data_IF_173767815530
#
_entry.id   IF_173767815530
#
_cell.length_a   1.000
_cell.length_b   1.000
_cell.length_c   1.000
_cell.angle_alpha   90.00
_cell.angle_beta   90.00
_cell.angle_gamma   90.00
#
_symmetry.space_group_name_H-M   'P 1'
#
loop_
_entity.id
_entity.type
_entity.pdbx_description
1 polymer ?
#
# COMPACT_ATOMS: atom_id res chain seq x y z
N UNK A 1 -12.89 -11.07 -1.81
CA UNK A 1 -11.25 -11.54 -1.13
C UNK A 1 -11.55 -11.90 0.29
N UNK A 2 -11.75 -11.37 0.65
CA UNK A 2 -11.16 -11.91 2.56
C UNK A 2 -12.25 -12.56 2.76
N UNK A 3 -13.27 -12.91 3.05
CA UNK A 3 -13.97 -14.11 3.25
C UNK A 3 -13.66 -15.31 2.84
N UNK A 4 -13.02 -15.49 1.74
CA UNK A 4 -12.50 -16.93 1.03
C UNK A 4 -10.80 -16.87 1.84
N UNK A 5 -10.07 -15.77 1.88
CA UNK A 5 -8.81 -15.80 2.98
C UNK A 5 -8.81 -16.44 4.06
N UNK A 6 -9.97 -15.70 4.99
CA UNK A 6 -10.42 -16.33 5.82
C UNK A 6 -10.77 -17.63 6.25
N UNK A 7 -11.68 -18.13 5.10
CA UNK A 7 -11.94 -19.68 5.20
C UNK A 7 -10.66 -20.39 4.95
N UNK A 8 -10.20 -20.15 4.28
CA UNK A 8 -8.69 -20.81 3.84
C UNK A 8 -7.85 -20.75 4.64
N UNK A 9 -7.06 -19.81 5.71
CA UNK A 9 -6.53 -19.41 6.80
C UNK A 9 -6.89 -20.24 7.83
N UNK A 10 -7.97 -20.26 8.03
CA UNK A 10 -8.26 -21.02 8.97
C UNK A 10 -8.68 -22.48 9.18
N UNK A 11 -8.50 -23.05 8.23
CA UNK A 11 -9.01 -24.33 7.74
C UNK A 11 -8.13 -25.22 8.34
N UNK A 12 -6.93 -24.94 8.44
CA UNK A 12 -6.00 -25.57 8.88
C UNK A 12 -5.96 -25.95 10.43
N UNK A 13 -6.46 -25.02 11.06
CA UNK A 13 -6.91 -25.21 12.76
C UNK A 13 -8.42 -25.47 12.85
N UNK A 14 -9.25 -25.33 12.15
CA UNK A 14 -10.73 -26.03 12.19
C UNK A 14 -10.61 -27.78 12.47
N UNK A 15 -9.48 -28.18 10.69
CA UNK A 15 -9.45 -29.41 10.74
C UNK A 15 -8.48 -29.90 12.19
N UNK A 16 -7.13 -29.42 12.67
CA UNK A 16 -6.42 -29.66 14.13
C UNK A 16 -7.91 -30.01 14.85
N UNK A 17 -8.75 -28.35 15.37
CA UNK A 17 -9.95 -28.77 16.67
C UNK A 17 -10.75 -29.97 15.95
N UNK A 18 -11.23 -30.46 15.04
CA UNK A 18 -12.16 -31.70 14.88
C UNK A 18 -11.24 -33.19 15.60
N UNK A 19 -9.56 -33.09 14.99
CA UNK A 19 -8.76 -33.73 15.38
C UNK A 19 -8.82 -34.49 16.77
N UNK A 20 -8.65 -33.03 17.30
CA UNK A 20 -8.87 -33.18 19.39
C UNK A 20 -10.26 -33.83 19.41
N UNK A 21 -11.19 -33.20 19.27
CA UNK A 21 -11.97 -33.86 19.34
C UNK A 21 -12.75 -35.03 19.02
N UNK A 22 -12.13 -35.62 18.32
CA UNK A 22 -11.80 -37.41 17.15
C UNK A 22 -10.68 -37.94 18.55
N UNK A 23 -10.11 -37.50 19.19
CA UNK A 23 -9.26 -37.93 20.78
C UNK A 23 -8.15 -38.17 19.71
N UNK A 24 -7.74 -37.89 18.70
CA UNK A 24 -6.60 -38.00 17.77
C UNK A 24 -4.99 -37.39 17.69
N UNK A 25 -5.47 -35.94 18.29
CA UNK A 25 -4.51 -35.15 18.66
C UNK A 25 -5.07 -34.39 19.90
N UNK A 26 -3.57 -34.42 20.70
CA UNK A 26 -3.71 -33.89 21.75
C UNK A 26 -3.99 -32.30 22.02
N UNK A 27 -4.79 -31.70 23.13
CA UNK A 27 -5.66 -30.70 23.06
C UNK A 27 -4.47 -29.73 23.43
N UNK A 28 -2.96 -29.82 23.80
CA UNK A 28 -2.42 -29.05 24.69
C UNK A 28 -0.83 -29.01 23.50
N UNK A 29 -1.12 -29.02 22.09
CA UNK A 29 -0.13 -28.98 20.96
C UNK A 29 -0.36 -27.72 21.10
N UNK A 30 0.77 -27.08 20.53
CA UNK A 30 1.14 -25.65 20.07
C UNK A 30 0.47 -25.01 19.31
N UNK A 31 -0.61 -23.69 19.24
CA UNK A 31 -1.41 -23.08 18.03
C UNK A 31 -0.55 -23.35 16.91
N UNK A 32 0.89 -23.29 17.06
CA UNK A 32 1.71 -22.54 16.30
C UNK A 32 2.34 -23.99 15.26
N UNK A 33 2.26 -24.84 16.27
CA UNK A 33 2.62 -26.19 15.50
C UNK A 33 1.21 -26.65 14.61
N UNK A 34 0.32 -26.63 14.84
CA UNK A 34 -0.92 -27.16 14.29
C UNK A 34 -1.34 -27.40 12.89
N UNK A 35 -1.18 -26.50 12.05
CA UNK A 35 -1.09 -26.44 10.49
C UNK A 35 0.61 -27.76 10.48
N UNK A 36 1.16 -27.59 10.87
CA UNK A 36 2.50 -28.21 10.57
C UNK A 36 1.72 -30.48 10.44
N UNK A 37 1.22 -30.54 12.18
CA UNK A 37 1.13 -31.89 12.49
C UNK A 37 -0.23 -31.95 11.74
N UNK A 38 -1.19 -31.22 11.54
CA UNK A 38 -2.09 -31.45 10.17
C UNK A 38 -2.06 -32.04 9.18
N UNK A 39 -0.99 -30.62 8.54
CA UNK A 39 -0.88 -31.08 7.41
C UNK A 39 -0.14 -32.98 7.34
N UNK A 40 0.90 -33.47 8.05
CA UNK A 40 2.07 -34.26 8.33
C UNK A 40 0.97 -35.64 7.97
N UNK A 41 -0.17 -35.43 9.60
CA UNK A 41 -0.82 -36.70 9.15
C UNK A 41 -2.19 -36.91 7.77
N UNK A 42 -2.62 -35.79 7.19
CA UNK A 42 -3.05 -35.92 6.45
C UNK A 42 -2.72 -35.80 4.90
N UNK A 43 -1.40 -35.53 4.71
CA UNK A 43 -0.77 -35.69 3.57
C UNK A 43 -0.06 -37.39 2.91
N UNK A 44 0.21 -37.54 2.25
CA UNK A 44 1.13 -39.19 1.68
C UNK A 44 2.35 -38.03 1.52
N UNK A 45 3.74 -39.58 1.96
CA UNK A 45 5.04 -39.14 0.99
C UNK A 45 4.66 -38.68 -0.29
N UNK A 46 5.53 -37.41 0.30
CA UNK A 46 5.54 -36.86 -1.40
C UNK A 46 5.23 -35.68 -1.33
N UNK A 47 3.24 -35.51 -1.19
CA UNK A 47 2.34 -34.65 -0.98
C UNK A 47 2.54 -33.39 0.04
N UNK A 48 3.06 -34.60 1.14
CA UNK A 48 3.99 -33.47 2.47
C UNK A 48 5.12 -32.91 2.08
N UNK A 49 5.63 -33.34 1.34
CA UNK A 49 7.27 -32.18 1.19
C UNK A 49 6.49 -31.09 -0.32
N UNK A 50 5.65 -31.30 -0.97
CA UNK A 50 5.13 -30.72 -1.50
C UNK A 50 4.47 -29.28 -0.99
N UNK A 51 3.66 -29.61 -0.05
CA UNK A 51 3.34 -28.58 1.26
C UNK A 51 4.42 -28.07 1.57
N UNK A 52 5.49 -28.81 2.86
CA UNK A 52 6.26 -27.92 3.02
C UNK A 52 7.22 -27.37 2.09
N UNK A 53 7.15 -27.47 0.91
CA UNK A 53 8.07 -26.89 -0.20
C UNK A 53 7.24 -25.60 -0.84
N UNK A 54 5.70 -25.43 -0.93
CA UNK A 54 5.10 -24.41 -0.69
C UNK A 54 4.68 -23.49 -0.25
N UNK A 55 4.66 -23.67 1.25
CA UNK A 55 4.81 -23.17 2.65
C UNK A 55 6.22 -21.99 2.76
N UNK A 56 7.34 -22.78 1.93
CA UNK A 56 8.23 -22.09 2.37
C UNK A 56 8.95 -21.14 1.72
N UNK A 57 8.69 -21.61 -0.03
CA UNK A 57 8.09 -20.42 -1.18
C UNK A 57 7.55 -19.40 -0.81
N UNK A 58 6.15 -19.76 -0.11
CA UNK A 58 5.41 -18.55 0.07
C UNK A 58 6.21 -17.51 1.68
N UNK A 59 6.96 -18.20 2.25
CA UNK A 59 7.39 -17.75 3.26
C UNK A 59 8.57 -16.48 2.51
N UNK A 60 9.10 -17.37 1.43
CA UNK A 60 10.51 -16.39 0.70
C UNK A 60 10.23 -15.39 -0.28
N UNK A 61 8.72 -15.14 -0.55
CA UNK A 61 8.15 -14.37 -1.33
C UNK A 61 7.84 -13.05 -1.28
N UNK A 62 7.01 -13.48 0.90
CA UNK A 62 6.92 -12.30 1.02
C UNK A 62 8.27 -11.56 1.83
N UNK A 63 9.32 -12.48 2.45
CA UNK A 63 10.33 -12.34 2.80
C UNK A 63 11.36 -11.02 2.07
N UNK A 64 11.19 -11.84 0.51
CA UNK A 64 12.02 -10.87 -0.38
C UNK A 64 11.30 -9.77 -1.06
N UNK A 65 9.84 -9.98 -0.28
CA UNK A 65 8.80 -8.54 -1.03
C UNK A 65 9.34 -7.32 0.07
N UNK A 66 9.35 -7.84 1.50
CA UNK A 66 9.76 -6.96 2.50
C UNK A 66 10.89 -6.16 2.59
N UNK A 67 11.64 -7.20 1.97
CA UNK A 67 13.37 -6.98 2.50
C UNK A 67 13.39 -5.28 1.24
N UNK A 68 12.96 -6.11 -0.01
CA UNK A 68 12.92 -4.97 -1.57
C UNK A 68 12.31 -3.34 -1.02
N UNK A 69 11.00 -4.00 -0.22
CA UNK A 69 10.62 -2.25 -0.44
C UNK A 69 11.11 -1.70 0.93
N UNK A 70 11.78 -2.19 2.14
CA UNK A 70 12.67 -1.50 3.33
C UNK A 70 14.07 -1.05 2.49
N UNK A 71 14.46 -1.94 1.34
CA UNK A 71 15.43 -0.86 0.70
C UNK A 71 15.42 -0.03 -0.08
N UNK A 72 14.01 -0.19 -0.92
CA UNK A 72 13.95 0.94 -1.98
C UNK A 72 13.17 1.96 -0.76
N UNK A 73 12.99 2.11 0.59
CA UNK A 73 12.73 3.20 1.28
C UNK A 73 14.06 3.95 1.90
N UNK A 74 14.67 2.62 2.17
CA UNK A 74 16.28 3.55 2.73
C UNK A 74 17.03 4.73 1.79
N UNK A 75 16.71 4.47 0.16
CA UNK A 75 17.25 4.41 -0.76
C UNK A 75 16.91 5.71 -1.33
N UNK A 76 15.32 5.96 -1.59
CA UNK A 76 14.49 6.56 -1.73
C UNK A 76 14.53 8.02 -0.95
N UNK A 77 14.31 7.72 0.57
CA UNK A 77 14.04 8.41 1.95
C UNK A 77 15.13 8.72 2.56
N UNK A 78 16.63 7.95 2.53
CA UNK A 78 17.35 8.30 3.18
C UNK A 78 18.97 8.68 2.42
N UNK A 79 19.05 7.76 1.34
CA UNK A 79 20.06 7.94 0.63
C UNK A 79 20.43 9.00 -0.18
N UNK A 80 19.42 8.70 -0.72
CA UNK A 80 19.07 10.19 -1.72
C UNK A 80 18.34 11.57 -1.59
N UNK A 81 18.32 11.40 -0.22
CA UNK A 81 18.50 12.83 0.33
C UNK A 81 19.78 13.35 0.89
N UNK A 82 20.41 12.50 1.56
CA UNK A 82 21.81 12.69 1.53
C UNK A 82 22.85 12.67 0.55
N UNK A 83 22.96 12.24 -0.54
CA UNK A 83 23.26 11.91 -1.45
C UNK A 83 22.39 12.66 -2.71
N UNK A 84 21.64 13.54 -3.17
CA UNK A 84 20.86 13.92 -4.16
C UNK A 84 21.80 13.73 -5.89
N UNK A 85 22.68 14.10 -6.16
CA UNK A 85 24.02 13.38 -6.95
C UNK A 85 24.02 12.20 -7.18
N UNK A 86 23.55 11.15 -6.56
CA UNK A 86 23.98 9.49 -6.83
C UNK A 86 23.71 9.28 -7.94
N UNK A 87 24.30 8.44 -8.71
CA UNK A 87 23.90 7.81 -9.90
C UNK A 87 23.36 6.45 -9.35
N UNK A 88 22.63 5.85 -10.80
CA UNK A 88 22.27 4.55 -10.54
C UNK A 88 22.71 3.71 -9.71
N UNK A 89 24.23 3.64 -10.29
CA UNK A 89 24.65 2.32 -9.80
C UNK A 89 25.35 2.89 -8.28
N UNK A 90 24.87 3.83 -7.70
CA UNK A 90 25.36 3.96 -6.57
C UNK A 90 24.16 3.68 -5.45
N UNK A 91 22.29 4.45 -6.10
CA UNK A 91 21.46 3.64 -5.47
C UNK A 91 21.31 2.47 -5.55
N UNK A 92 22.00 2.02 -6.61
CA UNK A 92 21.62 -0.21 -6.31
C UNK A 92 22.61 -0.49 -5.17
N UNK A 93 23.28 -0.18 -5.62
CA UNK A 93 24.87 -0.43 -4.00
C UNK A 93 24.18 -0.04 -2.78
N UNK A 94 23.63 0.78 -2.40
CA UNK A 94 23.28 1.10 -1.81
C UNK A 94 22.04 0.01 -0.99
N UNK A 95 20.92 -0.03 -2.07
CA UNK A 95 19.78 -1.05 -1.99
C UNK A 95 20.19 -2.35 -1.31
N UNK A 96 21.39 -2.52 -2.25
CA UNK A 96 22.05 -4.04 -1.80
C UNK A 96 22.41 -4.03 -0.88
N UNK A 97 23.01 -3.10 -0.28
CA UNK A 97 24.25 -2.93 1.42
C UNK A 97 22.38 -3.15 2.59
N UNK A 98 21.54 -2.46 2.00
CA UNK A 98 20.20 -1.97 2.79
C UNK A 98 19.38 -3.10 3.29
N UNK A 99 19.67 -4.01 2.17
CA UNK A 99 18.88 -5.39 1.64
C UNK A 99 19.64 -6.75 2.76
N UNK A 100 21.04 -6.24 2.82
CA UNK A 100 21.67 -7.39 3.82
C UNK A 100 21.53 -6.70 4.70
N UNK A 101 21.72 -5.64 5.16
CA UNK A 101 21.67 -4.92 6.80
C UNK A 101 20.17 -5.25 7.46
N UNK A 102 19.24 -4.86 6.54
CA UNK A 102 17.50 -5.29 7.07
C UNK A 102 17.76 -6.99 7.48
N UNK A 103 18.01 -7.66 7.11
CA UNK A 103 17.84 -9.55 7.00
C UNK A 103 18.79 -9.34 7.65
N UNK A 104 19.94 -8.98 8.30
CA UNK A 104 20.79 -9.53 9.30
C UNK A 104 19.82 -8.63 10.88
N UNK A 105 19.31 -7.59 10.78
CA UNK A 105 18.75 -6.97 11.90
C UNK A 105 17.74 -7.90 11.91
N UNK A 106 16.88 -8.54 10.91
CA UNK A 106 15.48 -9.30 11.20
C UNK A 106 16.41 -10.54 11.92
N UNK A 107 17.22 -11.19 11.72
CA UNK A 107 17.80 -12.07 12.52
C UNK A 107 17.98 -11.91 13.70
N UNK A 108 19.14 -10.89 14.07
CA UNK A 108 19.23 -10.58 15.40
C UNK A 108 18.37 -10.29 16.22
N UNK A 109 17.20 -9.79 15.83
CA UNK A 109 15.52 -9.89 16.72
C UNK A 109 14.94 -11.02 17.18
N UNK A 110 15.21 -12.29 16.24
CA UNK A 110 14.52 -13.25 16.46
C UNK A 110 14.23 -13.70 18.10
N UNK A 111 15.41 -13.79 18.82
CA UNK A 111 15.04 -13.55 20.57
C UNK A 111 14.40 -12.91 21.00
N UNK A 112 14.07 -11.88 20.32
CA UNK A 112 13.16 -10.92 21.17
C UNK A 112 11.82 -10.92 20.98
N UNK A 113 11.51 -11.45 19.91
CA UNK A 113 10.00 -12.01 19.02
C UNK A 113 10.11 -13.53 19.66
N UNK A 114 10.81 -14.00 20.17
CA UNK A 114 10.62 -15.33 21.05
C UNK A 114 10.15 -15.38 22.44
N UNK A 115 10.23 -13.98 22.85
CA UNK A 115 9.65 -13.81 24.45
C UNK A 115 7.93 -13.54 24.27
N UNK A 116 7.75 -13.95 23.03
CA UNK A 116 6.17 -13.58 22.81
C UNK A 116 5.62 -14.94 22.94
N UNK A 117 3.82 -15.21 23.24
CA UNK A 117 3.30 -16.66 23.12
C UNK A 117 3.34 -17.32 22.22
N UNK A 118 3.17 -16.34 20.94
CA UNK A 118 3.04 -17.05 19.52
C UNK A 118 3.73 -15.19 18.31
N UNK A 119 3.88 -15.77 17.48
CA UNK A 119 4.41 -14.75 16.19
C UNK A 119 2.86 -13.93 16.46
N UNK A 120 1.71 -14.34 16.29
CA UNK A 120 0.56 -13.87 16.17
C UNK A 120 0.47 -12.38 17.02
N UNK A 121 0.53 -12.86 18.34
CA UNK A 121 0.48 -11.91 19.84
C UNK A 121 1.59 -11.15 19.21
N UNK A 122 2.72 -11.27 18.90
CA UNK A 122 4.25 -10.80 18.73
C UNK A 122 3.35 -9.30 17.79
N UNK A 123 3.14 -9.85 16.41
CA UNK A 123 2.86 -8.97 15.20
C UNK A 123 1.37 -8.42 16.09
N UNK A 124 0.24 -9.11 16.42
CA UNK A 124 -0.56 -8.15 17.53
C UNK A 124 -0.67 -6.79 17.94
N UNK A 125 0.56 -6.77 19.02
CA UNK A 125 1.61 -5.88 19.98
C UNK A 125 1.99 -4.88 19.18
N UNK A 126 2.97 -5.36 18.11
CA UNK A 126 3.59 -3.92 17.20
C UNK A 126 2.55 -3.12 16.49
N UNK A 127 2.17 -3.84 15.64
CA UNK A 127 0.45 -3.07 14.83
C UNK A 127 -0.06 -2.45 15.74
N UNK A 128 -0.42 -2.75 16.98
CA UNK A 128 -1.27 -1.82 17.67
C UNK A 128 -0.43 -1.00 18.32
N UNK A 129 0.68 -0.76 18.53
CA UNK A 129 1.56 0.07 18.85
C UNK A 129 2.13 1.84 17.86
N UNK A 130 2.25 1.37 16.50
CA UNK A 130 2.81 1.81 15.80
C UNK A 130 1.94 2.19 14.73
N UNK A 131 0.80 1.31 14.04
CA UNK A 131 0.03 1.48 13.52
C UNK A 131 -1.13 2.72 13.70
N UNK A 132 -1.47 3.52 15.39
CA UNK A 132 -2.62 4.11 15.60
C UNK A 132 -2.25 5.62 15.12
N UNK A 133 -1.00 5.81 15.53
CA UNK A 133 -0.34 7.29 15.18
C UNK A 133 -0.33 7.63 13.76
N UNK A 134 0.43 6.55 13.16
CA UNK A 134 0.32 6.38 11.42
C UNK A 134 -0.81 6.69 10.76
N UNK A 135 -1.86 6.04 10.78
CA UNK A 135 -2.98 6.06 10.56
C UNK A 135 -3.80 7.79 10.76
N UNK A 136 -3.78 7.91 11.96
CA UNK A 136 -4.42 9.89 12.44
C UNK A 136 -3.89 10.21 12.06
N UNK A 137 -2.40 10.40 11.31
CA UNK A 137 -1.22 10.70 10.74
C UNK A 137 -1.64 11.26 8.81
N UNK A 138 -1.95 10.04 8.18
CA UNK A 138 -2.45 9.42 7.37
C UNK A 138 -3.47 10.58 6.88
N UNK A 139 -4.44 9.63 7.33
CA UNK A 139 -5.92 10.31 7.40
C UNK A 139 -6.37 11.63 7.50
N UNK A 140 -5.50 12.36 8.88
CA UNK A 140 -6.02 13.94 8.52
C UNK A 140 -4.75 14.61 7.68
N UNK A 141 -3.71 14.38 7.21
CA UNK A 141 -3.11 14.39 5.93
C UNK A 141 -3.62 14.75 5.05
N UNK A 142 -4.82 13.86 4.91
CA UNK A 142 -5.55 13.41 3.49
C UNK A 142 -6.91 14.84 3.34
N UNK A 143 -7.57 14.63 4.50
CA UNK A 143 -9.31 15.37 4.57
C UNK A 143 -8.91 16.27 5.47
N UNK A 144 -8.01 16.33 6.18
CA UNK A 144 -8.09 17.95 7.46
C UNK A 144 -7.14 19.17 6.59
N UNK A 145 -7.93 19.88 5.53
CA UNK A 145 -6.98 21.16 5.20
C UNK A 145 -6.02 22.11 6.01
N UNK A 146 -6.33 21.88 7.29
CA UNK A 146 -5.57 22.44 8.26
C UNK A 146 -4.49 21.85 8.67
N UNK A 147 -4.35 20.57 8.66
CA UNK A 147 -3.49 19.86 9.19
C UNK A 147 -1.86 19.83 8.86
N UNK A 148 -1.45 20.81 9.60
CA UNK A 148 0.12 20.72 9.23
C UNK A 148 1.42 19.99 9.34
N UNK A 149 2.62 19.89 8.74
CA UNK A 149 3.65 18.83 9.08
C UNK A 149 4.24 18.91 10.53
N UNK A 150 4.25 20.24 10.99
CA UNK A 150 4.40 20.41 12.36
C UNK A 150 3.24 19.32 13.14
N UNK A 151 2.00 19.10 12.96
CA UNK A 151 1.38 18.40 13.81
C UNK A 151 0.97 16.93 13.39
N UNK A 152 1.61 16.74 12.03
CA UNK A 152 1.89 15.38 11.62
C UNK A 152 3.28 14.61 12.49
N UNK A 153 4.52 15.48 12.83
CA UNK A 153 5.25 14.91 13.40
C UNK A 153 5.13 15.01 14.48
N UNK A 154 4.47 15.60 15.12
CA UNK A 154 3.92 15.93 16.85
C UNK A 154 2.89 14.57 17.09
N UNK A 155 2.14 14.31 15.97
CA UNK A 155 1.39 13.40 16.08
C UNK A 155 2.02 11.93 16.19
N UNK A 156 2.58 11.66 15.42
CA UNK A 156 3.75 10.71 14.83
C UNK A 156 4.47 10.34 15.91
N UNK A 157 5.45 11.25 16.49
CA UNK A 157 6.17 11.15 17.80
C UNK A 157 5.41 10.67 19.06
N UNK A 158 4.50 12.24 19.37
CA UNK A 158 3.96 12.15 20.52
C UNK A 158 3.10 10.68 20.85
N UNK A 159 2.04 10.55 19.82
CA UNK A 159 1.43 9.49 19.95
C UNK A 159 1.92 8.18 20.13
N UNK A 160 3.72 7.79 19.02
CA UNK A 160 3.97 6.76 19.40
C UNK A 160 5.03 6.53 20.94
N UNK A 161 5.08 7.42 21.23
CA UNK A 161 5.61 7.41 23.11
C UNK A 161 4.93 6.97 23.93
N UNK A 162 3.83 7.49 23.90
CA UNK A 162 2.41 7.71 24.57
C UNK A 162 1.97 6.18 24.46
N UNK A 163 2.12 5.60 23.10
CA UNK A 163 1.66 3.89 22.95
C UNK A 163 2.58 2.89 23.65
N UNK A 164 4.04 3.59 23.32
CA UNK A 164 5.14 3.17 23.73
C UNK A 164 5.26 3.14 25.44
N UNK A 165 4.76 4.01 26.14
CA UNK A 165 4.70 4.13 27.40
C UNK A 165 3.40 3.34 27.89
N UNK A 166 2.68 3.07 26.92
CA UNK A 166 1.33 2.36 27.72
C UNK A 166 2.06 0.77 27.29
N UNK A 167 2.92 0.41 27.19
CA UNK A 167 3.13 -1.16 27.44
C UNK A 167 4.41 -1.07 28.00
N UNK A 168 4.82 -0.05 28.87
CA UNK A 168 5.29 -0.12 30.24
C UNK A 168 4.64 0.06 31.57
N UNK A 169 3.41 0.90 31.19
CA UNK A 169 2.94 0.98 31.99
C UNK A 169 1.29 0.97 31.98
N UNK A 170 0.69 -0.28 31.79
CA UNK A 170 -0.88 -0.60 31.37
C UNK A 170 -2.13 0.11 31.85
N UNK A 171 -1.46 0.56 32.79
CA UNK A 171 -2.55 1.03 33.96
C UNK A 171 -2.97 2.67 33.20
N UNK A 172 -1.94 2.93 32.34
CA UNK A 172 -2.39 4.38 31.51
C UNK A 172 -4.11 3.73 30.52
N UNK A 173 -4.29 2.64 30.20
CA UNK A 173 -4.94 2.11 29.37
C UNK A 173 -6.04 1.83 30.43
N UNK A 174 -6.32 1.88 31.31
CA UNK A 174 -7.32 1.75 32.48
C UNK A 174 -8.93 2.65 31.79
N UNK A 175 -8.26 3.74 31.91
CA UNK A 175 -9.53 4.92 31.47
C UNK A 175 -10.60 3.77 30.07
N UNK A 176 -9.63 3.57 29.26
CA UNK A 176 -9.97 2.70 27.74
C UNK A 176 -10.84 1.41 27.70
N UNK A 177 -9.98 0.57 28.83
CA UNK A 177 -10.19 -0.84 29.25
C UNK A 177 -11.53 -1.00 30.54
N UNK A 178 -12.00 -0.21 30.42
CA UNK A 178 -13.62 -0.71 30.98
C UNK A 178 -14.44 -1.74 30.37
N UNK A 179 -14.18 -2.72 31.35
CA UNK A 179 -14.80 -4.24 31.48
C UNK A 179 -14.47 -5.19 30.59
N UNK A 180 -12.66 -5.05 30.24
CA UNK A 180 -11.67 -6.03 29.75
C UNK A 180 -11.24 -6.51 31.19
N UNK A 181 -11.02 -7.69 31.53
CA UNK A 181 -10.01 -8.08 32.38
C UNK A 181 -8.66 -8.47 32.18
N UNK A 182 -8.37 -7.08 33.55
CA UNK A 182 -6.73 -7.16 32.90
C UNK A 182 -6.29 -9.07 32.95
N UNK A 183 -5.63 -9.42 31.80
CA UNK A 183 -4.74 -10.45 31.58
C UNK A 183 -3.53 -10.32 32.22
N UNK A 184 -2.69 -11.14 33.31
CA UNK A 184 -1.57 -10.60 34.23
C UNK A 184 -0.47 -10.61 33.11
N UNK A 185 0.54 -9.14 33.85
CA UNK A 185 1.05 -8.92 33.00
C UNK A 185 2.45 -10.13 33.11
N UNK A 186 3.38 -10.27 32.09
CA UNK A 186 4.22 -11.28 31.69
C UNK A 186 5.57 -10.64 32.42
N UNK A 187 6.83 -11.34 33.01
CA UNK A 187 8.14 -10.51 33.51
C UNK A 187 8.46 -10.25 31.88
N UNK A 188 9.29 -9.02 31.95
CA UNK A 188 10.03 -8.50 31.00
C UNK A 188 9.44 -7.01 29.94
N UNK A 189 10.58 -6.43 29.51
CA UNK A 189 10.41 -5.18 28.69
C UNK A 189 9.03 -5.10 27.93
N UNK A 190 8.78 -5.96 27.28
CA UNK A 190 7.47 -6.01 26.61
C UNK A 190 5.81 -7.09 27.00
N UNK A 191 6.21 -7.22 28.89
CA UNK A 191 5.13 -7.58 29.01
C UNK A 191 4.05 -7.61 29.23
N UNK A 192 4.15 -6.27 29.68
CA UNK A 192 2.83 -5.26 29.48
C UNK A 192 1.96 -4.95 28.07
N UNK A 193 3.31 -5.78 26.94
CA UNK A 193 2.81 -5.33 25.38
C UNK A 193 1.13 -6.76 24.95
N UNK A 194 1.29 -7.31 25.42
CA UNK A 194 -0.42 -8.58 25.14
C UNK A 194 -1.03 -7.92 26.16
N UNK A 195 -0.91 -7.07 26.98
CA UNK A 195 -2.28 -6.94 27.88
C UNK A 195 -3.38 -5.50 26.84
N UNK A 196 -4.30 -5.85 26.73
CA UNK A 196 -5.16 -5.07 25.70
C UNK A 196 -4.87 -4.58 24.46
N UNK A 197 -4.03 -5.42 23.81
CA UNK A 197 -4.23 -5.38 22.68
C UNK A 197 -4.88 -3.98 21.57
N UNK A 198 -6.11 -4.87 21.89
CA UNK A 198 -6.93 -3.89 20.70
C UNK A 198 -7.49 -2.36 21.81
N UNK A 199 -7.23 -2.67 23.02
CA UNK A 199 -7.39 -1.43 23.62
C UNK A 199 -6.21 -0.74 23.22
N UNK A 200 -5.31 -1.07 23.50
CA UNK A 200 -4.15 -0.33 23.32
C UNK A 200 -4.61 0.20 22.02
N UNK A 201 -4.44 -0.30 20.72
CA UNK A 201 -4.99 0.34 19.93
C UNK A 201 -5.80 1.57 19.64
N UNK A 202 -6.79 1.28 20.18
CA UNK A 202 -7.97 2.60 20.67
C UNK A 202 -7.59 3.37 21.41
N UNK A 203 -6.33 3.21 22.16
CA UNK A 203 -6.07 4.33 23.30
C UNK A 203 -4.93 5.21 22.17
N UNK A 204 -4.22 4.69 21.62
CA UNK A 204 -3.17 5.08 20.80
C UNK A 204 -3.78 6.35 19.86
N UNK A 205 -5.14 5.15 19.29
CA UNK A 205 -6.00 6.43 18.11
C UNK A 205 -6.41 7.86 18.61
N UNK A 206 -6.59 7.49 19.96
CA UNK A 206 -7.21 8.28 20.55
C UNK A 206 -6.65 9.64 21.07
N UNK A 207 -5.19 9.21 21.65
CA UNK A 207 -4.17 10.03 21.91
C UNK A 207 -3.54 10.46 20.98
N UNK A 208 -3.76 10.11 19.61
CA UNK A 208 -2.68 10.51 18.60
C UNK A 208 -3.60 11.65 17.93
N UNK A 209 -5.10 11.14 17.91
CA UNK A 209 -6.03 12.55 17.22
C UNK A 209 -6.38 13.79 18.47
N UNK A 210 -5.70 12.96 19.41
CA UNK A 210 -6.20 14.22 20.29
C UNK A 210 -5.00 15.51 20.14
N UNK A 211 -3.87 14.69 20.46
CA UNK A 211 -2.04 15.30 19.85
C UNK A 211 -2.46 16.35 18.64
N UNK A 212 -2.81 15.63 17.58
CA UNK A 212 -3.38 16.18 16.31
C UNK A 212 -3.98 17.20 16.12
N UNK A 213 -5.23 17.22 16.56
CA UNK A 213 -5.88 18.22 16.96
C UNK A 213 -5.45 19.68 17.80
N UNK A 214 -5.10 19.07 19.03
CA UNK A 214 -4.57 20.34 19.72
C UNK A 214 -3.54 20.91 18.88
N UNK A 215 -2.30 20.33 18.22
CA UNK A 215 -1.16 21.27 17.31
C UNK A 215 -2.01 21.60 16.42
N UNK A 216 -2.46 21.37 15.53
CA UNK A 216 -3.17 21.82 14.62
C UNK A 216 -4.06 23.13 14.85
N UNK A 217 -4.28 23.22 16.04
CA UNK A 217 -4.96 24.30 16.85
C UNK A 217 -4.24 25.70 16.70
N UNK A 218 -3.04 25.38 17.27
CA UNK A 218 -2.12 26.16 17.76
C UNK A 218 -1.04 26.54 16.70
N UNK A 219 -0.89 25.64 16.12
CA UNK A 219 -0.16 25.79 14.28
C UNK A 219 -0.23 27.07 14.08
N UNK A 220 0.33 27.31 12.97
CA UNK A 220 -0.50 28.23 11.74
C UNK A 220 -0.67 27.32 10.34
N UNK A 221 -1.96 27.56 9.96
CA UNK A 221 -2.20 26.64 8.81
C UNK A 221 -0.95 27.05 7.45
N UNK A 222 -1.15 26.27 6.78
CA UNK A 222 -0.36 26.06 5.58
C UNK A 222 -0.85 26.91 4.45
N UNK A 223 0.02 27.67 3.69
CA UNK A 223 -0.77 28.26 2.46
C UNK A 223 -1.40 28.07 1.36
N UNK A 224 -2.63 28.05 1.48
CA UNK A 224 -3.52 26.87 0.22
C UNK A 224 -2.80 26.61 -0.88
N UNK A 225 -1.96 27.78 -1.04
CA UNK A 225 -1.62 27.72 -2.63
C UNK A 225 -0.58 25.97 -2.55
N UNK A 226 -0.28 25.68 -1.70
CA UNK A 226 0.76 24.43 -1.56
C UNK A 226 -0.06 23.39 -1.44
N UNK A 227 -0.96 23.38 -0.76
CA UNK A 227 -1.98 22.39 -0.60
C UNK A 227 -3.29 21.78 -1.40
N UNK A 228 -3.37 22.81 -2.50
CA UNK A 228 -4.46 22.55 -3.59
C UNK A 228 -3.78 21.31 -4.27
N UNK A 229 -4.85 20.46 -4.86
CA UNK A 229 -4.86 19.35 -5.13
C UNK A 229 -4.16 17.71 -4.46
N UNK A 230 -3.87 18.43 -3.32
CA UNK A 230 -3.40 17.11 -2.61
C UNK A 230 -4.21 16.27 -1.12
N UNK A 231 -5.22 17.77 -0.90
CA UNK A 231 -6.17 17.14 0.11
C UNK A 231 -7.44 17.09 -0.29
N UNK A 232 -8.26 16.14 -0.14
CA UNK A 232 -9.42 15.51 -0.67
C UNK A 232 -10.70 16.88 -0.97
N UNK A 233 -10.83 17.48 0.05
CA UNK A 233 -11.79 19.24 -0.28
C UNK A 233 -10.61 19.72 -1.49
N UNK A 234 -9.92 19.72 -2.07
CA UNK A 234 -9.20 20.37 -3.15
C UNK A 234 -8.91 19.66 -4.39
N UNK A 235 -9.17 18.72 -4.24
CA UNK A 235 -9.13 17.84 -5.77
C UNK A 235 -9.65 18.18 -7.01
N UNK A 236 -10.65 18.90 -7.27
CA UNK A 236 -11.11 19.63 -7.86
C UNK A 236 -10.50 20.77 -8.69
N UNK A 237 -9.64 21.67 -7.90
CA UNK A 237 -8.53 22.89 -8.10
C UNK A 237 -7.51 22.07 -8.93
N UNK A 238 -6.82 20.63 -8.10
CA UNK A 238 -6.21 19.76 -9.36
C UNK A 238 -6.68 19.29 -10.20
N UNK A 239 -7.57 18.74 -10.64
CA UNK A 239 -8.52 18.58 -11.91
C UNK A 239 -8.31 20.19 -13.03
N UNK A 240 -8.95 21.00 -12.31
CA UNK A 240 -8.97 22.42 -12.73
C UNK A 240 -7.24 22.88 -13.35
N UNK A 241 -6.88 22.72 -12.61
CA UNK A 241 -4.89 23.72 -12.70
C UNK A 241 -4.49 22.38 -13.76
N UNK A 242 -4.90 21.08 -13.69
CA UNK A 242 -4.55 19.99 -15.06
C UNK A 242 -5.14 20.56 -16.02
N UNK A 243 -6.63 20.30 -16.24
CA UNK A 243 -7.71 20.70 -17.84
C UNK A 243 -7.63 21.87 -18.35
N UNK A 244 -7.33 23.20 -17.10
CA UNK A 244 -8.01 24.77 -17.54
C UNK A 244 -9.11 24.89 -17.71
N UNK A 245 -9.58 23.96 -17.10
CA UNK A 245 -11.37 24.13 -17.12
C UNK A 245 -12.13 23.27 -15.70
N UNK A 246 -13.35 23.69 -15.42
CA UNK A 246 -14.00 22.98 -14.61
C UNK A 246 -13.90 21.22 -14.90
N UNK A 247 -14.10 20.28 -14.07
CA UNK A 247 -14.52 18.79 -14.44
C UNK A 247 -14.70 18.18 -12.99
N UNK A 248 -15.13 17.19 -13.16
CA UNK A 248 -14.94 15.97 -12.58
C UNK A 248 -14.45 14.70 -12.95
N UNK A 249 -13.88 13.93 -12.42
CA UNK A 249 -13.38 12.46 -12.83
C UNK A 249 -14.31 11.77 -13.28
N UNK A 250 -13.85 11.11 -14.61
CA UNK A 250 -14.97 10.46 -15.47
C UNK A 250 -14.74 9.94 -16.33
N UNK A 251 -15.16 8.18 -16.53
CA UNK A 251 -14.45 7.36 -17.53
C UNK A 251 -15.14 7.07 -18.56
N UNK A 252 -14.53 7.20 -19.58
CA UNK A 252 -15.64 6.63 -20.75
C UNK A 252 -15.72 5.01 -20.99
N UNK A 253 -16.41 4.46 -21.81
CA UNK A 253 -16.24 3.26 -22.27
C UNK A 253 -14.86 3.09 -22.68
N UNK A 254 -14.27 2.08 -22.55
CA UNK A 254 -13.05 1.21 -23.31
C UNK A 254 -13.78 0.71 -24.88
N UNK A 255 -12.95 1.95 -25.81
CA UNK A 255 -13.49 1.55 -27.19
C UNK A 255 -11.97 0.84 -28.39
N UNK A 256 -12.39 0.52 -29.26
CA UNK A 256 -11.45 -0.22 -29.67
C UNK A 256 -10.84 0.54 -31.51
N UNK A 257 -9.64 1.48 -31.13
CA UNK A 257 -9.32 2.36 -32.42
C UNK A 257 -8.27 1.55 -32.75
N UNK A 258 -7.78 2.51 -34.48
CA UNK A 258 -6.38 2.01 -34.81
C UNK A 258 -5.52 2.99 -34.16
N UNK A 259 -4.36 2.55 -34.11
CA UNK A 259 -3.02 3.20 -33.45
C UNK A 259 -2.16 3.76 -34.32
N UNK A 260 -1.81 4.88 -34.89
CA UNK A 260 -1.03 5.14 -36.30
C UNK A 260 0.52 5.92 -35.37
N UNK A 261 1.47 5.41 -35.57
CA UNK A 261 2.95 6.64 -35.35
C UNK A 261 3.41 7.45 -36.40
N UNK A 262 3.37 8.86 -35.70
CA UNK A 262 3.38 10.21 -36.08
C UNK A 262 4.87 10.37 -35.14
N UNK A 263 5.63 10.99 -36.07
CA UNK A 263 7.19 11.58 -35.94
C UNK A 263 6.70 13.03 -35.50
N UNK A 264 5.87 13.74 -35.83
CA UNK A 264 5.49 15.31 -35.60
C UNK A 264 5.22 15.16 -33.90
N UNK A 265 4.43 13.64 -33.47
CA UNK A 265 3.99 14.51 -31.84
C UNK A 265 5.50 14.14 -31.41
N UNK A 266 6.23 15.03 -30.40
CA UNK A 266 7.02 14.77 -29.77
C UNK A 266 6.64 13.86 -28.78
N UNK A 267 7.79 13.01 -28.24
CA UNK A 267 8.07 12.91 -26.55
C UNK A 267 7.93 13.63 -26.01
N UNK A 268 6.89 13.83 -25.46
CA UNK A 268 7.12 14.90 -24.38
C UNK A 268 7.93 14.81 -23.06
N UNK A 269 8.88 15.18 -22.76
CA UNK A 269 9.60 14.44 -21.00
C UNK A 269 9.14 14.26 -20.24
N UNK A 270 8.94 15.06 -19.25
CA UNK A 270 8.28 14.85 -17.95
C UNK A 270 6.50 15.28 -17.97
N UNK A 271 6.28 15.24 -19.26
CA UNK A 271 4.83 15.97 -19.86
C UNK A 271 4.72 14.43 -20.37
N UNK A 272 2.99 13.93 -20.77
CA UNK A 272 2.16 13.15 -21.35
C UNK A 272 1.98 13.82 -22.79
N UNK A 273 2.61 12.89 -23.73
CA UNK A 273 2.55 12.79 -25.29
C UNK A 273 1.30 13.80 -25.60
N UNK A 274 1.13 14.80 -26.49
CA UNK A 274 -0.39 15.22 -26.70
C UNK A 274 -1.05 13.97 -28.33
N UNK A 275 -1.74 13.73 -27.95
CA UNK A 275 -2.35 13.05 -29.09
C UNK A 275 -3.23 13.39 -29.74
N UNK A 276 -3.30 12.97 -31.06
CA UNK A 276 -4.21 13.22 -31.92
C UNK A 276 -4.92 11.99 -31.94
N UNK A 277 -6.70 12.83 -32.21
CA UNK A 277 -7.86 11.91 -32.11
C UNK A 277 -8.92 12.07 -33.09
N UNK A 278 -9.54 11.34 -33.88
CA UNK A 278 -10.18 11.06 -34.88
C UNK A 278 -11.28 11.64 -34.33
N UNK A 279 -12.47 12.60 -34.95
CA UNK A 279 -13.87 12.98 -34.30
C UNK A 279 -14.51 11.85 -34.05
N UNK A 280 -14.88 10.41 -34.79
CA UNK A 280 -15.91 9.55 -33.74
C UNK A 280 -15.71 8.50 -32.81
N UNK A 281 -14.56 8.74 -32.51
CA UNK A 281 -13.07 8.37 -31.71
C UNK A 281 -13.48 9.02 -30.47
N UNK A 282 -13.44 10.62 -30.56
CA UNK A 282 -13.70 11.60 -29.91
C UNK A 282 -14.75 11.65 -28.93
N UNK A 283 -15.79 11.72 -30.16
CA UNK A 283 -17.34 11.69 -29.73
C UNK A 283 -18.12 10.40 -28.85
N UNK A 284 -17.33 9.22 -29.48
CA UNK A 284 -18.49 8.39 -28.35
C UNK A 284 -16.76 8.26 -27.10
N UNK A 285 -16.12 8.68 -27.11
CA UNK A 285 -15.28 8.69 -25.75
C UNK A 285 -16.03 9.59 -24.85
N UNK A 286 -16.57 10.59 -25.54
CA UNK A 286 -16.74 11.63 -25.19
C UNK A 286 -15.43 12.85 -24.56
N UNK A 287 -14.30 12.52 -25.42
CA UNK A 287 -12.98 13.42 -25.36
C UNK A 287 -13.12 14.55 -25.94
N UNK A 288 -12.55 15.47 -25.28
CA UNK A 288 -12.20 17.07 -25.68
C UNK A 288 -10.59 17.47 -25.27
N UNK A 289 -9.85 18.26 -26.07
CA UNK A 289 -9.00 18.48 -25.73
C UNK A 289 -8.67 18.80 -24.35
N UNK A 290 -7.31 18.46 -24.39
CA UNK A 290 -6.57 18.53 -22.31
C UNK A 290 -7.40 17.03 -21.97
N UNK A 291 -8.17 16.40 -22.49
CA UNK A 291 -8.98 15.23 -21.57
C UNK A 291 -7.18 14.45 -21.63
N UNK A 292 -7.57 13.17 -20.65
CA UNK A 292 -6.38 11.83 -20.78
C UNK A 292 -7.05 11.08 -20.77
N UNK A 293 -6.33 9.97 -21.86
CA UNK A 293 -6.63 9.24 -22.55
C UNK A 293 -5.61 7.90 -22.36
N UNK A 294 -5.81 6.85 -21.76
CA UNK A 294 -5.61 5.55 -21.51
C UNK A 294 -5.46 5.05 -22.69
N UNK A 295 -3.90 4.28 -23.54
CA UNK A 295 -4.26 3.88 -24.87
C UNK A 295 -4.03 2.55 -24.52
N UNK A 296 -4.47 1.48 -24.70
CA UNK A 296 -3.89 0.15 -24.28
C UNK A 296 -3.97 -1.29 -25.42
N UNK A 297 -2.46 -2.09 -25.20
CA UNK A 297 -2.81 -3.35 -26.27
C UNK A 297 -5.01 -3.76 -26.70
N UNK A 298 -4.86 -4.37 -27.96
CA UNK A 298 -6.50 -4.75 -27.84
C UNK A 298 -6.80 -5.79 -26.94
N UNK A 299 -5.69 -6.73 -26.78
CA UNK A 299 -5.49 -7.60 -25.95
C UNK A 299 -6.15 -7.46 -24.62
N UNK A 300 -6.91 -8.00 -23.50
CA UNK A 300 -7.30 -7.93 -22.14
C UNK A 300 -6.01 -7.84 -21.60
N UNK A 301 -5.26 -8.93 -21.39
CA UNK A 301 -4.48 -9.47 -20.60
C UNK A 301 -2.58 -8.80 -21.03
N UNK A 302 -2.66 -8.19 -21.74
CA UNK A 302 -1.84 -7.36 -22.02
C UNK A 302 -1.65 -5.69 -21.96
N UNK A 303 -3.14 -5.45 -21.87
CA UNK A 303 -3.56 -3.71 -21.39
C UNK A 303 -2.93 -3.43 -20.29
N UNK A 304 -2.38 -3.91 -19.42
CA UNK A 304 -1.47 -3.37 -18.06
C UNK A 304 0.22 -3.33 -18.49
N UNK A 305 0.09 -4.16 -19.66
CA UNK A 305 2.06 -4.38 -19.81
C UNK A 305 2.13 -3.57 -20.86
N UNK A 306 1.13 -3.10 -21.82
CA UNK A 306 1.27 -2.75 -23.66
C UNK A 306 0.45 -1.39 -23.47
N UNK A 307 0.86 -0.43 -22.62
CA UNK A 307 -0.49 0.73 -22.37
C UNK A 307 0.68 2.02 -21.94
N UNK A 308 0.01 2.96 -22.17
CA UNK A 308 0.40 4.12 -22.40
C UNK A 308 -0.38 5.02 -22.06
N UNK A 309 -0.38 6.37 -21.28
CA UNK A 309 -1.34 7.52 -20.82
C UNK A 309 -0.78 8.89 -21.91
N UNK A 310 -1.74 9.43 -22.46
CA UNK A 310 -1.20 10.33 -23.45
C UNK A 310 -3.09 11.56 -23.09
N UNK A 311 -2.21 13.21 -23.65
CA UNK A 311 -3.65 14.00 -23.72
C UNK A 311 -4.23 13.98 -24.79
N UNK A 312 -4.99 14.45 -24.99
CA UNK A 312 -5.78 14.81 -26.34
C UNK A 312 -5.10 16.68 -26.37
N UNK A 313 -4.03 16.32 -27.65
CA UNK A 313 -3.93 17.35 -28.05
C UNK A 313 -4.82 18.36 -28.84
N UNK A 314 -5.27 17.35 -29.80
CA UNK A 314 -5.65 17.98 -31.10
C UNK A 314 -7.36 17.02 -31.61
N UNK A 315 -8.30 17.46 -31.98
CA UNK A 315 -9.31 16.35 -32.24
C UNK A 315 -9.17 16.50 -34.14
N UNK A 316 -9.17 16.03 -34.54
CA UNK A 316 -9.32 15.51 -36.00
C UNK A 316 -10.62 14.97 -37.37
N UNK A 317 -10.90 16.21 -37.65
CA UNK A 317 -12.38 16.04 -38.58
C UNK A 317 -12.37 14.89 -39.68
N UNK A 318 -10.74 14.57 -40.28
CA UNK A 318 -10.36 14.15 -41.36
C UNK A 318 -10.21 12.74 -41.06
N UNK A 319 -11.00 11.56 -42.42
CA UNK A 319 -10.70 10.21 -41.91
C UNK A 319 -11.20 9.41 -41.11
N UNK A 320 -12.53 8.94 -42.17
CA UNK A 320 -13.45 8.03 -41.47
C UNK A 320 -12.53 6.46 -40.25
N UNK A 321 -13.57 6.64 -39.54
CA UNK A 321 -13.47 5.36 -38.32
C UNK A 321 -12.70 5.85 -37.37
N UNK A 322 -12.65 4.95 -35.99
CA UNK A 322 -11.81 5.26 -34.69
C UNK A 322 -9.89 5.24 -34.81
N UNK A 323 -9.73 6.21 -34.99
CA UNK A 323 -8.29 5.83 -34.58
C UNK A 323 -7.55 7.34 -34.01
N UNK A 324 -6.08 7.06 -33.28
CA UNK A 324 -5.73 7.61 -32.29
C UNK A 324 -4.25 7.58 -32.82
N UNK A 325 -3.49 8.63 -33.18
CA UNK A 325 -1.97 9.16 -33.26
C UNK A 325 -1.51 9.38 -31.82
N UNK A 326 -0.52 8.52 -32.25
CA UNK A 326 0.52 8.86 -31.15
C UNK A 326 2.00 8.67 -31.45
N UNK A 327 3.26 9.21 -30.67
CA UNK A 327 4.91 9.30 -30.54
C UNK A 327 5.10 7.58 -31.53
N UNK A 328 5.90 7.64 -32.47
CA UNK A 328 6.37 5.79 -32.93
C UNK A 328 7.10 5.26 -32.08
N UNK A 329 7.73 5.77 -30.55
CA UNK A 329 7.60 4.19 -29.43
C UNK A 329 6.46 4.35 -28.36
N UNK A 330 5.68 4.80 -28.72
CA UNK A 330 4.57 4.66 -28.17
C UNK A 330 3.54 3.45 -29.02
N UNK A 331 3.48 3.74 -30.51
CA UNK A 331 2.85 2.76 -30.98
C UNK A 331 3.45 1.70 -31.50
N UNK A 332 5.08 1.77 -30.78
CA UNK A 332 5.25 0.11 -31.31
C UNK A 332 5.13 -0.56 -30.05
N UNK A 333 5.30 0.27 -28.85
CA UNK A 333 4.21 -0.19 -27.39
C UNK A 333 3.44 -1.12 -27.49
N UNK A 334 2.07 -0.81 -27.58
CA UNK A 334 0.68 -1.19 -27.43
C UNK A 334 -0.02 -1.72 -29.11
N UNK A 335 0.85 -1.69 -29.99
CA UNK A 335 0.86 -1.81 -31.58
C UNK A 335 -0.41 -1.35 -32.16
N UNK A 336 -1.13 -1.60 -33.53
CA UNK A 336 -1.74 -0.99 -34.40
C UNK A 336 -3.07 -1.36 -34.06
N UNK A 337 -3.51 -2.15 -33.41
CA UNK A 337 -4.83 -2.25 -32.63
C UNK A 337 -4.88 -2.31 -31.37
N UNK A 338 -6.09 -0.53 -30.74
CA UNK A 338 -5.50 -0.60 -29.53
C UNK A 338 -7.18 -0.43 -28.71
N UNK A 339 -6.84 -0.48 -27.41
CA UNK A 339 -8.31 0.05 -27.30
C UNK A 339 -7.71 1.25 -26.05
N UNK A 340 -8.85 2.03 -26.32
CA UNK A 340 -8.81 3.52 -25.59
C UNK A 340 -9.66 3.95 -24.84
N UNK A 341 -9.35 4.58 -23.66
CA UNK A 341 -10.40 5.11 -22.73
C UNK A 341 -10.16 6.84 -22.10
N UNK A 342 -10.90 7.82 -22.09
CA UNK A 342 -11.01 8.49 -21.54
C UNK A 342 -11.04 8.54 -20.42
N UNK A 343 -10.35 9.34 -19.59
CA UNK A 343 -10.11 8.69 -17.86
C UNK A 343 -10.80 9.81 -17.33
N UNK A 344 -10.43 11.07 -17.62
CA UNK A 344 -10.94 12.22 -17.01
C UNK A 344 -11.04 13.29 -18.22
#
# INVERSE_FOLDING_TARGET
LMPLAAIVVASGGWVGRAFVHAGVLSPDIPADDVFFVVAEMLARPGVFGLVMAALTAALMSTVDSLVTAIAAIVVNDVYVPLKPESTDAQRLRAARVASVGVTLLGVALVPVFQQFESINTAHGAFTAAITPPMVVALLLGVFWWRYTPAAAIATLLGGGVLVFASMIWPAMIGPFAQGVPLLPAKPGLFGGAVQHSFMRAFFGLSVSLGIAVVVTVFTRPRDPALIRGWVWGTIPDALRRYKGRDGVEDYSAVLEATCRGRASIAEGGDDLPRLRVSRPLAVELQAVVGDLVYVQDRRRWLGGLRSRHGVVGEVVEEGGGRWVEVPPSFAAEVGERVRVQRMY
#
